data_IF_225867970854
#
_entry.id   IF_225867970854
#
_cell.length_a   1.000
_cell.length_b   1.000
_cell.length_c   1.000
_cell.angle_alpha   90.00
_cell.angle_beta   90.00
_cell.angle_gamma   90.00
#
_symmetry.space_group_name_H-M   'P 1'
#
loop_
_entity.id
_entity.type
_entity.pdbx_description
1 polymer ?
#
# COMPACT_ATOMS: atom_id res chain seq x y z
N UNK A 1 2.43 5.69 6.29
CA UNK A 1 2.34 4.46 5.73
C UNK A 1 1.31 3.23 6.60
N UNK A 2 1.96 2.97 7.44
CA UNK A 2 0.70 1.99 8.20
C UNK A 2 -0.62 2.01 8.01
N UNK A 3 -1.06 3.37 8.73
CA UNK A 3 -1.88 3.60 8.82
C UNK A 3 -2.49 3.72 7.29
N UNK A 4 -2.39 4.25 5.84
CA UNK A 4 -2.85 4.17 5.08
C UNK A 4 -3.25 2.46 4.80
N UNK A 5 -2.08 1.54 4.89
CA UNK A 5 -2.63 0.02 4.80
C UNK A 5 -3.27 -0.02 5.20
N UNK A 6 -3.57 0.11 6.77
CA UNK A 6 -4.42 -0.51 7.17
C UNK A 6 -5.99 -0.14 7.01
N UNK A 7 -6.02 1.36 6.56
CA UNK A 7 -7.11 2.25 5.77
C UNK A 7 -7.22 1.21 4.05
N UNK A 8 -6.68 0.94 3.87
CA UNK A 8 -7.11 0.39 2.09
C UNK A 8 -7.71 -1.38 2.91
N UNK A 9 -6.92 -2.22 3.61
CA UNK A 9 -7.47 -3.04 4.17
C UNK A 9 -8.89 -3.21 4.76
N UNK A 10 -9.22 -1.86 5.56
CA UNK A 10 -10.54 -1.47 5.96
C UNK A 10 -11.46 -1.50 4.72
N UNK A 11 -11.10 -0.70 3.78
CA UNK A 11 -11.58 -0.16 2.77
C UNK A 11 -12.08 -1.37 2.04
N UNK A 12 -11.20 -2.03 1.47
CA UNK A 12 -11.39 -3.61 1.10
C UNK A 12 -12.50 -4.56 1.63
N UNK A 13 -12.33 -4.81 2.71
CA UNK A 13 -12.90 -5.43 3.92
C UNK A 13 -14.72 -4.98 3.84
N UNK A 14 -14.70 -3.86 3.56
CA UNK A 14 -15.96 -3.04 3.71
C UNK A 14 -16.70 -3.82 2.40
N UNK A 15 -15.93 -3.44 1.32
CA UNK A 15 -15.68 -4.03 -0.15
C UNK A 15 -16.66 -5.28 -0.18
N UNK A 16 -16.38 -6.69 0.61
CA UNK A 16 -16.15 -7.57 0.84
C UNK A 16 -17.64 -7.80 1.31
N UNK A 17 -17.83 -7.01 2.84
CA UNK A 17 -18.95 -7.02 3.38
C UNK A 17 -20.01 -6.61 2.32
N UNK A 18 -20.28 -5.42 1.77
CA UNK A 18 -21.05 -4.53 0.88
C UNK A 18 -21.34 -5.35 -0.41
N UNK A 19 -20.35 -6.44 -0.87
CA UNK A 19 -20.69 -7.09 -2.13
C UNK A 19 -21.54 -8.59 -2.05
N UNK A 20 -21.12 -8.81 -0.48
CA UNK A 20 -21.51 -10.13 0.12
C UNK A 20 -23.39 -9.89 0.33
N UNK A 21 -23.17 -8.74 1.07
CA UNK A 21 -25.07 -7.96 1.13
C UNK A 21 -25.42 -7.52 0.00
N UNK A 22 -24.78 -7.21 -1.43
CA UNK A 22 -25.34 -7.02 -2.85
C UNK A 22 -25.52 -8.30 -3.06
N UNK A 23 -24.93 -9.72 -3.30
CA UNK A 23 -25.29 -10.58 -3.62
C UNK A 23 -26.74 -11.13 -2.99
N UNK A 24 -26.81 -11.23 -1.92
CA UNK A 24 -27.78 -11.05 -0.57
C UNK A 24 -29.21 -11.21 -1.55
N UNK A 25 -28.74 -9.54 -1.82
CA UNK A 25 -30.24 -8.66 -2.08
C UNK A 25 -30.63 -8.48 -3.10
N UNK A 26 -29.40 -9.43 -3.98
CA UNK A 26 -29.56 -9.22 -5.89
C UNK A 26 -30.82 -10.70 -6.14
N UNK A 27 -30.92 -11.22 -7.76
CA UNK A 27 -32.39 -11.85 -7.68
C UNK A 27 -33.23 -11.70 -7.45
N UNK A 28 -34.29 -12.28 -6.92
CA UNK A 28 -36.14 -11.94 -6.42
C UNK A 28 -35.78 -11.04 -5.51
N UNK A 29 -35.18 -10.96 -4.88
CA UNK A 29 -35.08 -9.89 -3.94
C UNK A 29 -35.12 -8.62 -4.09
N UNK A 30 -34.39 -8.08 -5.35
CA UNK A 30 -34.59 -6.77 -6.00
C UNK A 30 -35.42 -6.41 -6.30
N UNK A 31 -36.72 -7.12 -6.50
CA UNK A 31 -37.80 -6.33 -6.69
C UNK A 31 -38.56 -5.76 -5.57
N UNK A 32 -38.33 -6.80 -4.14
CA UNK A 32 -38.63 -5.74 -3.32
C UNK A 32 -37.81 -4.69 -2.30
N UNK A 33 -37.03 -4.22 -3.37
CA UNK A 33 -35.97 -2.87 -2.87
C UNK A 33 -36.97 -1.09 -2.95
N UNK A 34 -36.84 -0.99 -2.21
CA UNK A 34 -37.44 0.33 -2.26
C UNK A 34 -36.39 1.38 -3.50
N UNK A 35 -36.33 2.26 -4.06
CA UNK A 35 -35.40 2.95 -5.06
C UNK A 35 -34.07 3.32 -4.22
N UNK A 36 -34.67 4.06 -3.08
CA UNK A 36 -33.48 4.62 -2.06
C UNK A 36 -32.89 3.26 -1.84
N UNK A 37 -33.33 2.09 -1.47
CA UNK A 37 -32.43 1.37 -0.59
C UNK A 37 -31.62 0.72 -1.47
N UNK A 38 -32.16 0.30 -2.93
CA UNK A 38 -31.29 0.32 -4.25
C UNK A 38 -30.03 0.92 -4.29
N UNK A 39 -30.42 2.79 -4.34
CA UNK A 39 -29.28 3.26 -4.68
C UNK A 39 -28.10 3.10 -3.17
N UNK A 40 -28.66 2.88 -1.65
CA UNK A 40 -27.62 2.68 -0.97
C UNK A 40 -26.91 1.65 -1.39
N UNK A 41 -27.39 0.15 -2.05
CA UNK A 41 -27.14 -0.79 -2.50
C UNK A 41 -25.86 -0.53 -3.52
N UNK A 42 -25.97 -0.38 -4.32
CA UNK A 42 -24.63 0.41 -5.19
C UNK A 42 -24.39 1.26 -5.08
N UNK A 43 -24.99 2.14 -4.42
CA UNK A 43 -23.75 3.61 -3.97
C UNK A 43 -22.68 2.76 -2.77
N UNK A 44 -22.63 1.86 -2.13
CA UNK A 44 -22.16 1.44 -1.00
C UNK A 44 -20.98 0.91 -1.41
N UNK A 45 -20.99 0.13 -2.74
CA UNK A 45 -20.06 -0.17 -3.82
C UNK A 45 -19.33 0.87 -4.17
N UNK A 46 -19.82 2.12 -4.54
CA UNK A 46 -19.28 2.84 -5.82
C UNK A 46 -18.07 4.07 -4.24
N UNK A 47 -18.58 3.52 -2.97
CA UNK A 47 -18.25 3.97 -1.45
C UNK A 47 -16.42 3.33 -1.62
N UNK A 48 -16.86 2.07 -1.35
CA UNK A 48 -15.70 1.04 -1.39
C UNK A 48 -15.13 1.42 -2.17
N UNK A 49 -15.40 1.63 -3.89
CA UNK A 49 -14.55 1.86 -4.80
C UNK A 49 -13.08 2.86 -4.41
N UNK A 50 -14.18 3.91 -4.39
CA UNK A 50 -13.45 4.98 -4.45
C UNK A 50 -12.94 5.50 -3.03
N UNK A 51 -13.09 4.91 -2.22
CA UNK A 51 -12.04 4.85 -0.64
C UNK A 51 -10.90 4.09 -0.84
N UNK A 52 -10.96 2.82 -1.94
CA UNK A 52 -9.72 2.10 -1.88
C UNK A 52 -8.84 2.55 -3.31
N UNK A 53 -9.37 3.27 -4.29
CA UNK A 53 -8.58 4.02 -5.45
C UNK A 53 -7.52 5.12 -4.59
N UNK A 54 -8.49 6.15 -4.04
CA UNK A 54 -8.35 7.54 -3.01
C UNK A 54 -6.72 6.90 -2.26
N UNK A 55 -7.13 5.51 -1.46
CA UNK A 55 -6.30 5.27 -0.54
C UNK A 55 -4.71 4.98 -1.15
N UNK A 56 -5.15 4.26 -2.33
CA UNK A 56 -3.93 3.55 -3.50
C UNK A 56 -3.07 5.26 -3.61
N UNK A 57 -4.23 5.93 -4.23
CA UNK A 57 -3.22 7.37 -4.80
C UNK A 57 -2.49 7.76 -3.49
N UNK A 58 -3.20 7.84 -2.23
CA UNK A 58 -2.25 8.41 -1.35
C UNK A 58 -0.95 7.83 -0.84
N UNK A 59 -1.20 6.43 -0.71
CA UNK A 59 0.23 5.55 -0.80
C UNK A 59 0.97 5.72 -1.44
N UNK A 60 0.51 6.11 -3.34
CA UNK A 60 2.21 6.14 -3.90
C UNK A 60 2.40 7.55 -3.76
N UNK A 61 1.63 8.47 -3.29
CA UNK A 61 1.99 9.83 -3.08
C UNK A 61 3.37 9.81 -2.03
N UNK A 62 2.94 9.21 -1.11
CA UNK A 62 3.50 9.17 0.35
C UNK A 62 5.31 8.26 -0.16
N UNK A 63 5.29 7.16 -0.81
CA UNK A 63 6.21 6.03 -1.45
C UNK A 63 6.75 7.01 -2.26
N UNK A 64 6.24 7.95 -3.46
CA UNK A 64 6.76 9.12 -3.68
C UNK A 64 7.71 9.87 -3.76
N UNK A 65 7.52 10.61 -2.36
CA UNK A 65 7.94 11.51 -1.86
C UNK A 65 9.27 11.49 -0.60
N UNK A 66 8.64 10.23 -0.09
CA UNK A 66 9.73 9.40 0.54
C UNK A 66 11.42 9.04 -0.19
N UNK A 67 10.65 8.08 -1.33
CA UNK A 67 11.85 8.09 -1.99
C UNK A 67 12.68 9.23 -2.78
N UNK A 68 12.18 10.18 -2.72
CA UNK A 68 12.37 11.00 -3.30
C UNK A 68 13.44 12.00 -2.21
N UNK A 69 12.72 12.56 -1.06
CA UNK A 69 13.44 13.08 -0.12
C UNK A 69 14.43 12.22 0.64
N UNK A 70 14.85 11.05 0.74
CA UNK A 70 15.76 10.74 1.40
C UNK A 70 16.02 10.32 3.04
N UNK A 71 14.39 11.16 3.14
CA UNK A 71 13.80 11.25 4.94
C UNK A 71 14.24 10.10 5.51
N UNK A 72 14.67 9.83 6.78
CA UNK A 72 14.34 9.02 7.72
C UNK A 72 12.81 9.93 8.43
N UNK A 73 11.98 8.88 8.25
CA UNK A 73 10.80 9.53 8.94
C UNK A 73 10.40 10.30 10.06
N UNK A 74 10.44 11.65 9.81
CA UNK A 74 10.11 13.01 11.46
C UNK A 74 8.78 12.22 11.56
N UNK A 75 9.02 11.76 12.61
CA UNK A 75 7.97 11.29 14.13
C UNK A 75 6.79 12.20 14.11
N UNK A 76 6.54 13.05 13.31
CA UNK A 76 5.05 14.06 13.37
C UNK A 76 4.19 14.48 12.24
N UNK A 77 3.24 13.85 12.68
CA UNK A 77 1.97 14.28 11.69
C UNK A 77 0.69 12.86 11.43
N UNK A 78 0.85 12.15 12.54
CA UNK A 78 -0.32 11.61 12.50
C UNK A 78 -1.95 12.18 12.44
N UNK A 79 -1.66 13.38 13.01
CA UNK A 79 -3.26 14.25 12.85
C UNK A 79 -3.36 14.62 10.85
N UNK A 80 -2.05 14.52 10.30
CA UNK A 80 -2.46 15.17 8.75
C UNK A 80 -2.61 13.90 8.16
N UNK A 81 -2.51 12.16 8.80
CA UNK A 81 -3.11 11.21 7.85
C UNK A 81 -4.48 11.13 8.50
N UNK A 82 -4.54 11.36 9.70
CA UNK A 82 -6.12 11.44 9.80
C UNK A 82 -7.24 12.20 9.16
N UNK A 83 -6.41 13.37 9.29
CA UNK A 83 -7.45 14.52 7.68
C UNK A 83 -7.73 13.87 6.39
N UNK A 84 -6.49 13.27 6.11
CA UNK A 84 -6.22 12.70 4.84
C UNK A 84 -7.04 11.11 4.56
N UNK A 85 -7.33 10.28 5.39
CA UNK A 85 -7.85 9.63 5.44
C UNK A 85 -9.23 9.90 5.69
N UNK A 86 -10.29 11.00 6.48
CA UNK A 86 -11.46 11.42 6.63
C UNK A 86 -11.70 12.29 5.28
N UNK A 87 -10.78 13.05 4.99
CA UNK A 87 -11.10 13.57 3.26
C UNK A 87 -11.27 12.60 2.31
N UNK A 88 -10.46 11.84 2.50
CA UNK A 88 -10.98 10.30 1.39
C UNK A 88 -12.46 9.99 1.30
N UNK A 89 -12.58 9.49 2.67
CA UNK A 89 -13.48 8.59 3.48
C UNK A 89 -15.07 9.78 2.96
N UNK A 90 -15.03 11.28 3.30
CA UNK A 90 -15.64 12.38 2.92
C UNK A 90 -16.31 11.96 1.35
N UNK A 91 -14.88 12.47 0.36
CA UNK A 91 -15.03 12.83 -1.00
C UNK A 91 -15.96 11.12 -1.50
N UNK A 92 -15.53 10.30 -1.15
CA UNK A 92 -15.71 8.71 -1.71
C UNK A 92 -17.28 8.97 -1.06
N UNK A 93 -18.12 9.16 0.21
CA UNK A 93 -19.37 9.47 0.30
C UNK A 93 -20.17 10.41 -0.79
N UNK A 94 -19.60 11.22 -0.58
CA UNK A 94 -20.04 12.42 -1.94
C UNK A 94 -20.41 11.42 -2.94
N UNK A 95 -19.43 11.15 -3.32
CA UNK A 95 -19.38 10.81 -4.75
C UNK A 95 -20.26 9.32 -4.96
N UNK A 96 -20.29 8.58 -4.27
CA UNK A 96 -21.52 7.15 -4.53
C UNK A 96 -22.39 7.81 -3.70
N UNK A 97 -22.99 9.26 -3.28
CA UNK A 97 -24.16 9.41 -2.52
C UNK A 97 -24.97 10.15 -3.38
N UNK A 98 -24.29 11.04 -4.77
CA UNK A 98 -24.53 11.99 -5.93
C UNK A 98 -26.24 11.27 -6.33
N UNK A 99 -26.17 9.95 -6.66
CA UNK A 99 -27.33 9.48 -7.77
C UNK A 99 -28.77 9.77 -6.42
N UNK A 100 -28.52 9.66 -5.34
CA UNK A 100 -29.41 10.21 -4.40
C UNK A 100 -29.92 11.22 -4.18
N UNK A 101 -29.12 11.97 -4.44
CA UNK A 101 -28.91 13.94 -4.68
C UNK A 101 -29.84 14.03 -5.81
N UNK A 102 -29.88 13.46 -6.67
CA UNK A 102 -30.89 13.55 -7.63
C UNK A 102 -29.90 13.51 -9.25
N UNK A 103 -28.65 12.66 -9.18
CA UNK A 103 -28.39 12.35 -10.21
C UNK A 103 -28.55 11.41 -11.17
N UNK A 104 -29.72 10.79 -11.40
CA UNK A 104 -30.12 9.33 -11.25
C UNK A 104 -31.39 9.95 -12.63
N UNK A 105 -31.44 8.32 -13.15
CA UNK A 105 -32.51 8.23 -14.89
C UNK A 105 -33.73 8.43 -14.23
N UNK A 106 -34.23 8.64 -13.34
CA UNK A 106 -35.53 8.21 -12.70
C UNK A 106 -36.61 8.78 -14.26
N UNK A 107 -36.41 10.17 -14.04
CA UNK A 107 -37.23 10.93 -15.21
C UNK A 107 -37.18 11.14 -16.46
N UNK A 108 -35.80 10.27 -16.61
CA UNK A 108 -35.26 10.01 -18.20
C UNK A 108 -34.79 8.70 -18.17
N UNK A 109 -36.05 7.71 -18.59
CA UNK A 109 -35.29 6.43 -19.03
C UNK A 109 -34.85 5.94 -20.00
N UNK A 110 -34.52 7.09 -21.13
CA UNK A 110 -33.97 6.83 -22.61
C UNK A 110 -32.05 6.95 -22.10
N UNK A 111 -31.92 7.70 -21.01
CA UNK A 111 -30.54 8.38 -20.53
C UNK A 111 -30.29 6.91 -19.31
N UNK A 112 -30.59 5.54 -19.18
CA UNK A 112 -30.47 4.87 -18.07
C UNK A 112 -29.54 4.16 -18.66
N UNK A 113 -28.77 3.46 -17.66
CA UNK A 113 -27.60 2.68 -17.95
C UNK A 113 -28.48 1.17 -17.81
N UNK A 114 -28.02 -0.15 -18.74
CA UNK A 114 -28.31 -0.90 -18.73
C UNK A 114 -27.20 -2.06 -17.57
N UNK A 115 -26.29 -1.95 -16.90
CA UNK A 115 -25.73 -2.42 -16.12
C UNK A 115 -25.98 -2.02 -15.22
N UNK A 116 -26.63 -0.60 -14.59
CA UNK A 116 -26.83 -0.31 -13.12
C UNK A 116 -28.25 0.38 -13.73
N UNK A 117 -29.23 0.04 -13.74
CA UNK A 117 -30.46 0.21 -14.05
C UNK A 117 -31.16 1.49 -12.58
N UNK A 118 -31.47 2.77 -13.35
CA UNK A 118 -31.99 3.44 -12.40
C UNK A 118 -30.51 4.61 -12.21
N UNK A 119 -29.73 4.52 -12.40
CA UNK A 119 -27.78 5.32 -12.91
C UNK A 119 -28.63 5.99 -14.33
N UNK A 120 -27.78 7.23 -13.97
CA UNK A 120 -27.95 7.83 -14.96
C UNK A 120 -26.72 7.93 -16.05
N UNK A 121 -26.53 7.78 -17.17
CA UNK A 121 -25.00 7.44 -17.92
C UNK A 121 -24.03 8.38 -18.01
N UNK A 122 -24.53 9.64 -17.83
CA UNK A 122 -23.51 10.76 -17.75
C UNK A 122 -22.49 10.64 -16.28
N UNK A 123 -23.69 10.21 -15.30
CA UNK A 123 -22.71 10.10 -13.80
C UNK A 123 -21.72 8.70 -14.08
N UNK A 124 -22.19 7.62 -14.91
CA UNK A 124 -21.56 6.70 -14.90
C UNK A 124 -20.04 7.09 -15.48
N UNK A 125 -19.87 7.72 -16.44
CA UNK A 125 -19.05 8.27 -17.61
C UNK A 125 -18.43 9.56 -16.85
N UNK A 126 -18.65 10.23 -16.00
CA UNK A 126 -18.04 10.85 -14.87
C UNK A 126 -17.05 10.35 -14.24
N UNK A 127 -17.67 8.87 -13.30
CA UNK A 127 -17.20 8.35 -12.18
C UNK A 127 -15.55 7.14 -13.05
N UNK A 128 -16.27 7.11 -14.09
CA UNK A 128 -15.13 6.16 -14.57
C UNK A 128 -14.08 6.60 -15.15
N UNK A 129 -14.54 8.02 -15.98
CA UNK A 129 -13.31 9.23 -16.48
C UNK A 129 -12.51 9.45 -15.12
N UNK A 130 -13.32 9.81 -14.09
CA UNK A 130 -12.43 10.08 -13.00
C UNK A 130 -11.89 9.04 -12.02
N UNK A 131 -11.97 7.73 -12.08
CA UNK A 131 -11.27 6.90 -11.39
C UNK A 131 -10.22 6.53 -12.50
N UNK A 132 -10.24 6.80 -13.59
CA UNK A 132 -9.72 6.21 -14.87
C UNK A 132 -8.37 6.74 -14.78
N UNK A 133 -8.35 8.51 -14.71
CA UNK A 133 -7.47 9.15 -14.79
C UNK A 133 -6.79 9.29 -13.36
N UNK A 134 -7.32 8.67 -12.13
CA UNK A 134 -6.83 8.42 -10.98
C UNK A 134 -6.10 7.42 -11.39
N UNK A 135 -6.28 5.99 -11.78
CA UNK A 135 -5.54 4.82 -11.42
C UNK A 135 -4.26 5.48 -12.67
N UNK A 136 -4.52 5.79 -13.81
CA UNK A 136 -3.37 6.23 -14.84
C UNK A 136 -2.48 7.09 -14.37
N UNK A 137 -2.81 8.11 -12.91
CA UNK A 137 -2.06 8.88 -11.94
C UNK A 137 -1.34 7.61 -11.28
N UNK A 138 -1.70 7.00 -10.54
CA UNK A 138 -0.73 6.01 -9.97
C UNK A 138 0.36 5.37 -10.36
N UNK A 139 -0.32 4.53 -11.98
CA UNK A 139 0.61 4.08 -12.97
C UNK A 139 2.20 4.73 -13.75
N UNK A 140 1.51 6.33 -13.42
CA UNK A 140 2.78 7.46 -14.09
C UNK A 140 3.52 7.31 -12.76
N UNK A 141 2.78 7.50 -11.41
CA UNK A 141 4.05 7.56 -10.31
C UNK A 141 4.56 6.35 -9.63
N UNK A 142 3.98 5.13 -10.01
CA UNK A 142 4.54 3.67 -10.13
C UNK A 142 6.27 3.36 -10.40
N UNK A 143 5.62 3.95 -11.90
CA UNK A 143 6.70 3.77 -13.17
C UNK A 143 7.65 4.90 -12.75
N UNK A 144 7.25 5.77 -12.43
CA UNK A 144 8.78 7.05 -12.17
C UNK A 144 9.12 6.39 -10.71
N UNK A 145 8.67 6.31 -10.04
CA UNK A 145 9.11 5.42 -8.68
C UNK A 145 10.40 4.32 -9.28
N UNK A 146 9.82 3.72 -9.83
CA UNK A 146 10.68 2.42 -11.13
C UNK A 146 11.83 3.25 -11.37
N UNK A 147 11.44 3.95 -12.27
CA UNK A 147 13.26 4.27 -13.06
C UNK A 147 13.64 4.90 -12.43
N UNK A 148 13.07 5.71 -11.02
CA UNK A 148 14.32 6.44 -10.26
C UNK A 148 14.91 5.57 -9.84
N UNK A 149 14.85 4.40 -9.29
CA UNK A 149 14.99 3.06 -8.42
C UNK A 149 16.03 2.66 -9.50
N UNK A 150 15.80 1.94 -10.27
CA UNK A 150 16.41 1.38 -11.54
C UNK A 150 17.75 2.58 -11.93
N UNK A 151 17.05 3.55 -12.08
CA UNK A 151 18.57 4.26 -12.58
C UNK A 151 19.37 4.80 -11.43
N UNK A 152 19.17 5.06 -10.06
CA UNK A 152 19.94 5.05 -9.06
C UNK A 152 20.75 3.24 -8.77
N UNK A 153 20.27 2.30 -9.53
CA UNK A 153 20.67 0.45 -9.28
C UNK A 153 21.85 0.68 -10.02
N UNK A 154 21.72 0.81 -11.44
CA UNK A 154 22.46 1.60 -12.53
C UNK A 154 23.99 1.91 -12.30
N UNK A 155 23.86 3.28 -11.73
CA UNK A 155 24.43 4.06 -11.38
C UNK A 155 25.49 3.23 -10.31
N UNK A 156 25.01 2.23 -9.68
CA UNK A 156 26.04 1.48 -8.25
C UNK A 156 26.87 0.35 -8.92
N UNK A 157 26.15 0.07 -10.18
CA UNK A 157 26.60 -1.00 -10.72
C UNK A 157 27.83 -0.92 -11.43
N UNK A 158 27.90 0.53 -12.25
CA UNK A 158 28.81 1.01 -12.48
C UNK A 158 30.08 1.63 -11.76
N UNK A 159 29.87 1.74 -10.42
CA UNK A 159 30.75 1.67 -9.62
C UNK A 159 31.39 0.53 -9.26
N UNK A 160 31.49 -0.20 -9.55
CA UNK A 160 31.36 -1.76 -8.58
C UNK A 160 33.08 -1.82 -8.00
N UNK A 161 33.63 -1.73 -6.62
CA UNK A 161 34.89 -2.09 -6.30
C UNK A 161 34.08 -3.45 -5.24
N UNK A 162 35.35 -4.52 -5.32
CA UNK A 162 34.78 -6.15 -5.07
C UNK A 162 34.22 -6.02 -3.88
N UNK A 163 34.05 -5.30 -3.32
CA UNK A 163 34.10 -5.68 -1.38
C UNK A 163 32.68 -4.82 -0.73
N UNK A 164 31.95 -4.41 -2.33
CA UNK A 164 31.31 -3.74 -0.98
C UNK A 164 29.47 -4.12 -0.72
N UNK A 165 29.09 -3.63 0.19
CA UNK A 165 27.88 -3.78 0.78
C UNK A 165 26.65 -3.58 0.19
N UNK A 166 26.82 -3.25 -1.12
CA UNK A 166 25.89 -2.27 -2.05
C UNK A 166 25.14 -3.44 -2.32
N UNK A 167 25.46 -4.74 -2.95
CA UNK A 167 25.26 -5.65 -3.74
C UNK A 167 23.89 -6.24 -2.97
N UNK A 168 24.02 -6.33 -1.85
CA UNK A 168 22.05 -6.44 -1.30
C UNK A 168 21.23 -5.50 -1.19
N UNK A 169 21.95 -4.06 -1.30
CA UNK A 169 21.05 -3.42 -1.24
C UNK A 169 20.29 -3.15 -2.97
N UNK A 170 20.63 -3.36 -4.19
CA UNK A 170 20.24 -3.83 -5.21
C UNK A 170 19.59 -4.87 -5.22
N UNK A 171 19.61 -5.87 -4.89
CA UNK A 171 18.89 -7.08 -4.60
C UNK A 171 18.03 -7.02 -4.24
N UNK A 172 17.57 -6.19 -2.91
CA UNK A 172 16.68 -5.43 -2.19
C UNK A 172 15.41 -4.58 -3.10
N UNK A 173 16.46 -3.91 -3.82
CA UNK A 173 15.39 -2.79 -4.98
C UNK A 173 15.07 -3.25 -5.68
N UNK A 174 15.63 -4.47 -6.29
CA UNK A 174 14.81 -5.37 -7.56
C UNK A 174 13.36 -6.22 -7.38
N UNK A 175 13.71 -6.68 -5.92
CA UNK A 175 12.44 -7.53 -5.33
C UNK A 175 11.46 -6.62 -5.24
N UNK A 176 11.88 -5.30 -4.70
CA UNK A 176 10.80 -4.71 -4.48
C UNK A 176 10.30 -3.73 -5.69
N UNK A 177 10.70 -3.74 -6.79
CA UNK A 177 10.29 -3.56 -8.04
C UNK A 177 9.37 -4.52 -8.70
N UNK A 178 9.81 -5.87 -8.45
CA UNK A 178 9.13 -6.75 -9.21
C UNK A 178 7.13 -6.95 -8.67
N UNK A 179 7.49 -7.13 -6.43
CA UNK A 179 6.38 -6.56 -6.23
C UNK A 179 5.63 -5.58 -6.97
N UNK A 180 5.87 -4.14 -7.48
CA UNK A 180 5.65 -3.05 -7.67
C UNK A 180 4.30 -3.74 -9.27
N UNK A 181 5.35 -4.19 -9.83
CA UNK A 181 4.95 -4.64 -11.26
C UNK A 181 3.71 -5.59 -10.62
N UNK A 182 3.71 -6.85 -10.09
CA UNK A 182 2.71 -7.51 -9.86
C UNK A 182 1.17 -6.85 -9.24
N UNK A 183 1.49 -5.90 -8.36
CA UNK A 183 0.48 -5.21 -7.45
C UNK A 183 0.05 -4.40 -9.12
N UNK A 184 0.38 -3.81 -9.35
CA UNK A 184 0.24 -2.67 -10.75
C UNK A 184 -0.49 -3.40 -11.74
N UNK A 185 -0.09 -4.75 -12.50
CA UNK A 185 -0.70 -5.74 -13.19
C UNK A 185 -1.61 -6.53 -12.57
N UNK A 186 -1.76 -7.00 -11.39
CA UNK A 186 -3.05 -7.22 -10.82
C UNK A 186 -4.22 -6.38 -10.56
N UNK A 187 -3.91 -4.83 -10.05
CA UNK A 187 -4.89 -3.83 -10.03
C UNK A 187 -5.58 -3.97 -11.77
N UNK A 188 -4.44 -3.48 -12.65
CA UNK A 188 -5.37 -3.35 -13.82
C UNK A 188 -6.08 -4.58 -14.51
N UNK A 189 -5.45 -5.76 -14.38
CA UNK A 189 -6.30 -6.73 -14.82
C UNK A 189 -7.84 -6.98 -14.25
N UNK A 190 -8.20 -6.60 -12.85
CA UNK A 190 -8.94 -6.78 -11.95
C UNK A 190 -10.27 -5.46 -12.54
N UNK A 191 -9.38 -4.20 -12.82
CA UNK A 191 -10.80 -3.21 -12.81
C UNK A 191 -10.74 -2.85 -14.20
N UNK A 192 -9.65 -2.92 -15.16
CA UNK A 192 -9.92 -2.79 -16.80
C UNK A 192 -11.34 -3.27 -17.27
N UNK A 193 -11.38 -4.35 -17.29
CA UNK A 193 -12.47 -5.10 -17.82
C UNK A 193 -13.70 -4.45 -17.68
N UNK A 194 -14.33 -3.83 -16.03
CA UNK A 194 -15.42 -3.41 -15.79
C UNK A 194 -15.19 -2.25 -16.30
N UNK A 195 -14.21 -1.19 -16.67
CA UNK A 195 -14.30 -0.05 -17.30
C UNK A 195 -14.53 0.41 -18.19
N UNK A 196 -13.73 -0.68 -19.07
CA UNK A 196 -14.63 -1.07 -20.61
C UNK A 196 -16.11 -1.24 -20.59
N UNK A 197 -16.78 -2.52 -20.03
CA UNK A 197 -17.67 -2.47 -19.87
C UNK A 197 -18.71 -1.13 -19.64
N UNK A 198 -18.24 -0.78 -18.47
CA UNK A 198 -19.48 0.80 -17.98
C UNK A 198 -18.98 1.92 -19.61
N UNK A 199 -17.64 2.21 -19.86
CA UNK A 199 -17.41 2.78 -21.46
C UNK A 199 -18.99 2.76 -22.01
N UNK A 200 -18.59 1.03 -22.42
CA UNK A 200 -19.06 0.63 -23.76
C UNK A 200 -20.61 0.54 -23.29
N UNK A 201 -21.30 0.54 -22.39
CA UNK A 201 -23.17 0.66 -21.62
C UNK A 201 -23.20 2.38 -22.05
N UNK A 202 -22.53 3.14 -21.29
CA UNK A 202 -22.46 4.65 -21.95
C UNK A 202 -22.69 4.66 -23.76
N UNK A 203 -21.65 4.42 -24.15
CA UNK A 203 -21.56 4.53 -25.70
C UNK A 203 -23.08 3.50 -26.42
N UNK A 204 -23.40 2.35 -25.90
CA UNK A 204 -24.11 1.50 -26.50
C UNK A 204 -25.70 1.63 -26.32
N UNK A 205 -26.74 1.91 -27.40
CA UNK A 205 -28.12 2.22 -27.20
C UNK A 205 -28.23 0.64 -26.56
N UNK A 206 -30.01 0.95 -25.51
CA UNK A 206 -30.49 0.02 -24.79
C UNK A 206 -30.61 -1.58 -25.46
N UNK A 207 -30.46 -2.55 -25.28
CA UNK A 207 -30.71 -3.47 -25.82
C UNK A 207 -29.75 -4.07 -27.13
N UNK A 208 -28.80 -3.36 -27.77
CA UNK A 208 -28.02 -3.80 -28.72
C UNK A 208 -26.57 -4.52 -28.26
N UNK A 209 -26.13 -4.11 -26.98
CA UNK A 209 -25.31 -4.73 -26.50
C UNK A 209 -24.99 -5.99 -25.47
N UNK A 210 -24.76 -7.23 -26.18
CA UNK A 210 -25.74 -8.18 -25.16
C UNK A 210 -24.90 -8.69 -23.97
N UNK A 211 -23.00 -8.44 -24.22
CA UNK A 211 -22.40 -8.39 -23.22
C UNK A 211 -22.32 -7.52 -22.05
N UNK A 212 -23.42 -6.49 -22.40
CA UNK A 212 -23.76 -5.73 -20.79
C UNK A 212 -24.64 -6.76 -19.47
N UNK A 213 -25.55 -7.51 -20.44
CA UNK A 213 -26.13 -8.69 -19.60
C UNK A 213 -25.36 -9.86 -19.11
N UNK A 214 -24.37 -9.48 -18.83
CA UNK A 214 -23.17 -10.70 -18.14
C UNK A 214 -22.14 -9.21 -17.06
N UNK A 215 -22.55 -8.60 -16.74
CA UNK A 215 -21.81 -7.59 -15.97
C UNK A 215 -21.70 -8.00 -14.49
N UNK A 216 -21.94 -8.94 -13.78
CA UNK A 216 -21.69 -10.03 -13.14
C UNK A 216 -20.55 -10.58 -12.76
N UNK A 217 -19.86 -11.18 -14.19
CA UNK A 217 -18.53 -11.88 -14.07
C UNK A 217 -17.46 -10.76 -13.89
N UNK A 218 -18.28 -8.95 -14.71
CA UNK A 218 -16.41 -8.36 -14.40
C UNK A 218 -17.08 -7.52 -13.14
N UNK A 219 -17.76 -7.38 -12.02
CA UNK A 219 -18.19 -7.08 -11.13
C UNK A 219 -17.29 -8.05 -10.02
N UNK A 220 -18.05 -9.66 -10.36
CA UNK A 220 -16.88 -10.20 -9.16
C UNK A 220 -15.50 -10.39 -9.31
N UNK A 221 -15.01 -10.15 -10.67
CA UNK A 221 -13.28 -9.87 -10.99
C UNK A 221 -13.00 -8.44 -10.29
N UNK A 222 -13.46 -7.29 -10.58
CA UNK A 222 -13.20 -6.47 -10.01
C UNK A 222 -12.85 -6.29 -8.05
N UNK A 223 -13.81 -6.90 -7.82
CA UNK A 223 -14.27 -7.43 -6.35
C UNK A 223 -12.58 -8.75 -5.86
N UNK A 224 -13.34 -9.65 -6.60
CA UNK A 224 -11.50 -10.45 -6.44
C UNK A 224 -10.35 -9.54 -6.35
N UNK A 225 -10.01 -8.14 -6.44
CA UNK A 225 -9.04 -7.61 -6.16
C UNK A 225 -8.48 -6.76 -4.87
N UNK A 226 -10.07 -6.83 -3.78
CA UNK A 226 -10.07 -6.60 -2.65
C UNK A 226 -9.12 -7.80 -2.02
N UNK A 227 -9.71 -9.23 -2.05
CA UNK A 227 -8.94 -10.10 -1.50
C UNK A 227 -7.70 -10.59 -2.05
N UNK A 228 -6.92 -9.47 -2.86
CA UNK A 228 -5.57 -10.03 -3.55
C UNK A 228 -4.68 -9.04 -2.82
N UNK A 229 -4.95 -8.13 -1.86
CA UNK A 229 -4.21 -6.88 -1.20
C UNK A 229 -3.74 -7.62 0.22
N UNK A 230 -4.71 -8.74 0.55
CA UNK A 230 -3.82 -9.55 1.79
C UNK A 230 -3.12 -10.42 1.44
N UNK A 231 -2.97 -10.79 -0.02
CA UNK A 231 -2.49 -12.08 -0.18
C UNK A 231 -0.98 -11.16 -1.11
N UNK A 232 -1.00 -10.43 -1.25
CA UNK A 232 0.39 -9.36 -1.86
C UNK A 232 0.98 -9.26 -0.62
N UNK A 233 0.44 -8.45 0.75
CA UNK A 233 0.86 -8.38 1.70
C UNK A 233 2.00 -9.22 2.39
N UNK A 234 1.12 -10.37 2.45
CA UNK A 234 1.59 -11.51 3.35
C UNK A 234 2.77 -12.19 2.15
N UNK A 235 2.70 -12.26 0.56
CA UNK A 235 3.89 -12.64 0.18
C UNK A 235 4.82 -12.26 0.55
N UNK A 236 4.93 -10.30 0.00
CA UNK A 236 5.84 -9.70 -0.30
C UNK A 236 6.56 -8.87 0.71
N UNK A 237 5.49 -9.32 2.01
CA UNK A 237 6.60 -8.79 3.35
C UNK A 237 7.21 -9.29 3.85
N UNK A 238 7.93 -10.11 4.43
CA UNK A 238 8.28 -11.16 6.09
C UNK A 238 7.62 -10.40 7.20
N UNK A 239 7.78 -8.72 7.61
CA UNK A 239 7.14 -8.54 8.79
C UNK A 239 6.05 -8.78 8.69
N UNK A 240 5.16 -8.39 7.67
CA UNK A 240 3.15 -8.91 8.15
C UNK A 240 3.15 -10.16 7.78
N UNK A 241 3.84 -10.86 7.03
CA UNK A 241 3.49 -12.41 7.54
C UNK A 241 3.54 -13.11 8.15
N UNK A 242 4.95 -12.65 9.31
CA UNK A 242 5.05 -13.28 10.48
C UNK A 242 4.14 -12.90 11.75
N UNK A 243 3.73 -11.20 11.77
CA UNK A 243 2.69 -10.79 12.26
C UNK A 243 0.83 -11.45 11.72
N UNK A 244 0.79 -12.23 10.64
CA UNK A 244 0.08 -12.97 10.27
C UNK A 244 -0.61 -14.35 10.79
N UNK A 245 1.03 -14.62 11.21
CA UNK A 245 0.97 -16.21 11.36
C UNK A 245 0.95 -16.11 12.95
N UNK A 246 1.15 -15.17 13.31
CA UNK A 246 1.30 -14.89 14.93
C UNK A 246 0.12 -15.31 15.87
N UNK A 247 -1.18 -14.74 14.78
CA UNK A 247 -2.58 -14.13 14.61
C UNK A 247 -3.38 -15.50 14.21
N UNK A 248 -2.67 -16.58 13.44
CA UNK A 248 -3.34 -17.56 13.39
C UNK A 248 -3.56 -18.69 14.73
N UNK A 249 -4.99 -18.89 15.07
CA UNK A 249 -4.83 -19.83 16.24
C UNK A 249 -3.97 -21.33 15.70
N UNK A 250 -3.04 -21.59 15.73
CA UNK A 250 -2.31 -22.86 16.19
C UNK A 250 -1.20 -22.41 17.27
N UNK A 251 -1.82 -23.15 17.90
CA UNK A 251 -0.60 -23.85 18.97
C UNK A 251 -0.05 -24.88 18.03
N UNK A 252 0.82 -24.51 17.61
CA UNK A 252 1.41 -26.20 17.71
C UNK A 252 2.74 -25.53 19.30
N UNK A 253 2.28 -26.33 20.05
CA UNK A 253 3.06 -26.71 21.32
C UNK A 253 4.24 -27.81 20.69
N UNK A 254 5.27 -27.26 21.00
CA UNK A 254 6.28 -27.98 21.18
C UNK A 254 7.56 -27.51 21.13
N UNK A 255 7.67 -27.56 22.20
CA UNK A 255 8.72 -26.75 22.81
C UNK A 255 10.55 -27.33 22.82
N UNK A 256 11.12 -26.87 23.54
CA UNK A 256 11.29 -25.64 23.69
C UNK A 256 12.30 -24.52 24.15
N UNK A 257 11.98 -23.33 24.59
CA UNK A 257 13.27 -22.16 24.10
C UNK A 257 14.30 -22.89 24.95
N UNK A 258 15.85 -22.47 24.46
CA UNK A 258 17.11 -22.58 25.06
C UNK A 258 17.28 -21.20 25.00
N UNK A 259 16.78 -20.06 25.91
CA UNK A 259 17.64 -19.05 26.18
C UNK A 259 18.44 -19.03 27.23
N UNK A 260 19.41 -18.23 27.13
CA UNK A 260 20.70 -18.26 28.23
C UNK A 260 21.92 -19.11 27.76
N UNK A 261 22.98 -18.47 27.71
CA UNK A 261 24.02 -17.72 28.13
C UNK A 261 24.86 -16.43 28.14
N UNK A 262 24.82 -15.28 28.26
CA UNK A 262 25.71 -14.22 27.93
C UNK A 262 27.25 -14.33 28.47
N UNK A 263 28.25 -14.43 27.96
CA UNK A 263 29.18 -13.46 28.32
C UNK A 263 29.94 -14.31 29.95
N UNK A 264 31.38 -14.62 29.10
CA UNK A 264 32.48 -14.63 29.75
C UNK A 264 33.18 -14.94 31.60
N UNK A 265 34.47 -15.58 31.38
CA UNK A 265 35.39 -16.17 31.76
C UNK A 265 36.08 -17.13 31.91
N UNK A 266 37.79 -17.73 31.93
CA UNK A 266 38.58 -18.27 31.82
C UNK A 266 39.05 -19.20 30.67
N UNK A 267 39.55 -19.35 29.97
CA UNK A 267 41.17 -19.39 30.24
C UNK A 267 41.73 -21.09 30.28
N UNK A 268 42.16 -21.50 29.26
CA UNK A 268 42.65 -22.58 29.06
C UNK A 268 43.17 -22.82 27.46
N UNK A 269 44.74 -22.97 27.75
CA UNK A 269 46.02 -22.46 26.48
C UNK A 269 45.92 -23.87 25.98
N UNK A 270 46.32 -23.62 24.61
CA UNK A 270 47.04 -24.93 24.04
C UNK A 270 47.52 -24.77 22.85
N UNK A 271 48.95 -23.84 22.47
CA UNK A 271 49.69 -24.33 21.57
C UNK A 271 49.23 -24.40 19.98
N UNK A 272 49.51 -23.35 19.00
CA UNK A 272 51.57 -23.15 18.71
C UNK A 272 51.51 -22.24 17.69
N UNK A 273 52.42 -21.26 17.55
CA UNK A 273 53.06 -20.63 16.54
C UNK A 273 54.62 -19.59 17.42
N UNK A 274 55.16 -20.12 16.74
CA UNK A 274 56.62 -19.59 16.74
C UNK A 274 56.95 -17.99 16.52
N UNK A 275 57.51 -17.32 16.75
CA UNK A 275 58.79 -16.12 16.61
C UNK A 275 59.00 -15.25 17.39
N UNK A 276 60.05 -14.97 17.78
CA UNK A 276 61.40 -13.82 18.05
C UNK A 276 61.29 -12.67 18.52
N UNK A 277 61.37 -11.82 19.26
CA UNK A 277 62.06 -10.86 19.38
C UNK A 277 62.11 -9.92 20.85
N UNK A 278 63.18 -9.88 22.00
CA UNK A 278 63.31 -9.32 23.42
C UNK A 278 63.61 -8.18 23.07
N UNK A 279 62.70 -7.07 23.66
CA UNK A 279 63.35 -6.06 24.16
C UNK A 279 62.44 -5.28 25.12
N UNK A 280 62.55 -4.70 26.40
CA UNK A 280 63.10 -3.52 26.86
C UNK A 280 62.11 -3.17 27.62
N UNK A 281 61.34 -2.73 28.78
CA UNK A 281 61.48 -1.90 29.76
C UNK A 281 61.09 -1.65 31.11
N UNK A 282 62.03 -1.49 32.15
CA UNK A 282 62.25 -1.47 33.91
C UNK A 282 61.96 -0.05 34.13
N UNK A 283 61.69 0.24 35.11
CA UNK A 283 61.00 1.71 35.68
C UNK A 283 60.42 2.97 35.02
N UNK A 284 60.80 4.17 35.73
CA UNK A 284 60.06 4.41 37.24
C UNK A 284 59.31 5.56 37.47
N UNK A 285 58.31 5.85 38.20
CA UNK A 285 58.02 7.07 38.42
C UNK A 285 57.72 8.65 38.09
N UNK A 286 56.55 8.51 38.41
CA UNK A 286 55.59 9.80 38.32
C UNK A 286 56.33 11.22 39.59
N UNK A 287 56.13 12.07 39.07
CA UNK A 287 54.72 13.05 39.36
C UNK A 287 54.41 14.11 38.74
N UNK A 288 52.95 13.98 38.86
CA UNK A 288 51.90 15.73 38.81
C UNK A 288 52.59 16.87 38.39
N UNK A 289 52.14 17.64 37.40
CA UNK A 289 51.09 18.33 37.50
C UNK A 289 49.93 18.84 36.70
N UNK A 290 48.41 18.86 37.53
CA UNK A 290 47.79 19.46 36.91
C UNK A 290 47.69 20.95 36.79
N UNK A 291 46.96 21.23 35.70
CA UNK A 291 46.58 21.94 35.04
C UNK A 291 44.99 22.99 36.16
N UNK A 292 45.51 24.33 36.65
CA UNK A 292 44.51 25.08 37.21
C UNK A 292 44.46 26.10 36.20
N UNK A 293 43.46 26.43 35.54
CA UNK A 293 42.97 27.92 34.56
C UNK A 293 42.91 29.41 35.55
N UNK A 294 43.34 30.08 34.38
CA UNK A 294 42.76 31.71 34.91
C UNK A 294 43.51 32.39 34.38
N UNK A 295 43.04 33.26 33.47
CA UNK A 295 43.40 34.62 32.74
C UNK A 295 43.29 35.28 34.05
N UNK A 296 44.13 36.93 34.18
CA UNK A 296 43.95 37.97 34.06
C UNK A 296 45.23 38.96 33.02
N UNK A 297 44.65 39.48 31.75
CA UNK A 297 45.34 40.91 31.42
C UNK A 297 45.35 42.03 32.44
N UNK A 298 46.13 42.78 32.17
CA UNK A 298 46.54 44.37 32.28
C UNK A 298 47.46 44.92 32.99
N UNK A 299 48.22 45.91 32.49
CA UNK A 299 48.95 46.58 32.78
C UNK A 299 48.98 47.79 33.08
N UNK A 300 49.40 48.52 34.37
CA UNK A 300 49.50 49.94 34.53
C UNK A 300 48.80 50.32 35.90
#
# INVERSE_FOLDING_TARGET
>A
MYYFIGNLALSDLLAGVVYTCNILLSGANTYKLSSTQWFFREGSMFVALAASVFSLLAIAIERHLTMLKMKLHNGGNTCRVFLLISTCWVISAILGGLPIMGWNCIESMNSCSTVLPLYHKTYILFCTTVFSVILMAIVILYARIYSLVRTRSRKLVFRKYPNSRGSKSSEKSLALLKTVIIVLSCFIACWAPLFILLLLDVACKIRKCTILYKAEWFLALAVLNSAMNPLIYTLTSNEMRRAFLKMLPCEVSGGPASSKLRQSIMGGRSKSDNSSHPNKEEAEYCPETAVSSGNVNSSS
#
